data_IF_990923744877
#
_entry.id   IF_990923744877
#
_cell.length_a   1.000
_cell.length_b   1.000
_cell.length_c   1.000
_cell.angle_alpha   90.00
_cell.angle_beta   90.00
_cell.angle_gamma   90.00
#
_symmetry.space_group_name_H-M   'P 1'
#
loop_
_entity.id
_entity.type
_entity.pdbx_description
1 polymer ?
#
# COMPACT_ATOMS: atom_id res chain seq x y z
N UNK A 1 19.16 -0.17 -48.12
CA UNK A 1 19.18 -1.38 -47.13
C UNK A 1 17.71 -1.05 -46.13
N UNK A 2 17.34 -1.93 -45.90
CA UNK A 2 15.93 -1.56 -44.68
C UNK A 2 16.23 -1.14 -43.59
N UNK A 3 17.60 -1.14 -43.23
CA UNK A 3 18.01 -0.35 -41.71
C UNK A 3 17.89 1.37 -42.38
N UNK A 4 18.08 1.56 -43.55
CA UNK A 4 18.22 3.13 -43.75
C UNK A 4 16.67 3.87 -43.44
N UNK A 5 16.05 3.15 -43.89
CA UNK A 5 14.29 3.83 -43.93
C UNK A 5 13.79 3.57 -42.30
N UNK A 6 14.57 2.47 -41.51
CA UNK A 6 13.76 2.88 -40.29
C UNK A 6 14.63 4.16 -39.77
N UNK A 7 15.91 3.98 -39.91
CA UNK A 7 16.71 5.48 -38.79
C UNK A 7 15.88 7.04 -39.40
N UNK A 8 15.68 6.76 -40.84
CA UNK A 8 15.15 7.95 -41.32
C UNK A 8 13.41 8.48 -40.84
N UNK A 9 12.69 7.30 -40.52
CA UNK A 9 11.62 7.37 -40.20
C UNK A 9 11.06 7.01 -38.26
N UNK A 10 12.62 7.11 -38.25
CA UNK A 10 12.64 7.55 -36.43
C UNK A 10 13.16 8.99 -36.41
N UNK A 11 13.77 9.35 -37.28
CA UNK A 11 14.52 10.92 -36.69
C UNK A 11 13.52 11.81 -37.30
N UNK A 12 12.72 11.64 -38.38
CA UNK A 12 11.26 12.50 -38.86
C UNK A 12 10.44 12.10 -37.34
N UNK A 13 10.04 11.29 -37.22
CA UNK A 13 9.07 10.68 -36.00
C UNK A 13 9.84 11.50 -34.55
N UNK A 14 11.31 11.70 -34.51
CA UNK A 14 11.77 12.13 -33.28
C UNK A 14 11.79 13.72 -33.67
N UNK A 15 11.65 14.46 -34.56
CA UNK A 15 11.55 16.02 -34.68
C UNK A 15 10.28 16.52 -34.20
N UNK A 16 9.39 15.57 -34.86
CA UNK A 16 7.64 16.17 -34.88
C UNK A 16 7.32 15.82 -33.02
N UNK A 17 8.26 15.43 -32.27
CA UNK A 17 7.32 15.24 -31.12
C UNK A 17 8.25 17.12 -30.62
N UNK A 18 6.38 17.51 -30.36
CA UNK A 18 6.34 18.47 -29.12
C UNK A 18 6.98 18.69 -27.68
N UNK A 19 7.81 19.81 -27.98
CA UNK A 19 8.41 19.65 -26.04
C UNK A 19 7.46 19.64 -25.10
N UNK A 20 6.24 20.15 -25.80
CA UNK A 20 5.78 19.71 -24.16
C UNK A 20 4.74 18.50 -23.93
N UNK A 21 5.60 17.26 -25.05
CA UNK A 21 5.22 16.14 -24.70
C UNK A 21 6.03 15.41 -23.73
N UNK A 22 5.65 15.85 -22.64
CA UNK A 22 6.29 14.36 -21.51
C UNK A 22 5.41 13.07 -22.00
N UNK A 23 5.67 12.10 -22.19
CA UNK A 23 5.69 11.00 -22.52
C UNK A 23 5.41 10.41 -20.64
N UNK A 24 3.98 9.71 -20.60
CA UNK A 24 4.06 8.83 -19.48
C UNK A 24 4.97 8.39 -18.81
N UNK A 25 5.78 8.82 -17.62
CA UNK A 25 6.72 8.49 -17.03
C UNK A 25 5.79 7.98 -16.25
N UNK A 26 5.37 6.33 -15.85
CA UNK A 26 4.87 5.66 -14.95
C UNK A 26 5.71 5.24 -14.07
N UNK A 27 5.33 6.36 -12.97
CA UNK A 27 6.33 5.87 -11.75
C UNK A 27 6.41 4.64 -11.29
N UNK A 28 7.81 4.21 -11.22
CA UNK A 28 7.73 2.62 -11.12
C UNK A 28 7.55 2.44 -10.09
N UNK A 29 6.38 1.17 -10.01
CA UNK A 29 5.63 0.70 -9.26
C UNK A 29 6.51 0.48 -8.07
N UNK A 30 6.64 1.42 -6.85
CA UNK A 30 7.49 1.16 -5.47
C UNK A 30 7.26 -0.34 -4.93
N UNK A 31 8.30 -1.03 -5.24
CA UNK A 31 7.52 -2.37 -4.00
C UNK A 31 7.31 -2.09 -2.71
N UNK A 32 6.22 -2.12 -2.72
CA UNK A 32 5.68 -2.11 -1.48
C UNK A 32 6.27 -2.98 -0.16
N UNK A 33 7.50 -2.70 0.31
CA UNK A 33 7.62 -3.25 1.64
C UNK A 33 6.98 -4.20 2.65
N UNK A 34 6.58 -5.24 2.19
CA UNK A 34 5.45 -6.05 3.29
C UNK A 34 6.12 -6.36 5.00
N UNK A 35 6.00 -5.15 5.75
CA UNK A 35 6.31 -5.29 7.29
C UNK A 35 6.20 -6.96 7.68
N UNK A 36 7.41 -7.47 7.86
CA UNK A 36 7.14 -8.95 8.50
C UNK A 36 5.95 -8.86 9.86
N UNK A 37 4.82 -9.51 9.61
CA UNK A 37 3.57 -9.52 10.43
C UNK A 37 4.04 -10.38 11.74
N UNK A 38 3.74 -9.98 12.69
CA UNK A 38 4.55 -10.38 14.06
C UNK A 38 3.19 -11.76 14.18
N UNK A 39 3.83 -12.48 14.67
CA UNK A 39 3.33 -14.03 15.20
C UNK A 39 2.10 -13.92 15.67
N UNK A 40 1.29 -14.78 15.82
CA UNK A 40 -0.15 -15.06 16.56
C UNK A 40 -0.22 -14.65 18.12
N UNK A 41 1.74 -15.30 18.58
CA UNK A 41 1.79 -15.42 19.96
C UNK A 41 2.09 -14.21 20.74
N UNK A 42 3.06 -13.47 19.17
CA UNK A 42 3.57 -12.19 19.66
C UNK A 42 2.24 -10.70 20.23
N UNK A 43 1.43 -11.53 19.60
CA UNK A 43 0.28 -10.10 19.14
C UNK A 43 -0.17 -10.37 20.58
N UNK A 44 -0.77 -11.78 21.26
CA UNK A 44 -1.05 -12.17 22.02
C UNK A 44 -0.33 -11.73 23.11
N UNK A 45 1.17 -12.06 23.61
CA UNK A 45 1.61 -11.92 24.14
C UNK A 45 1.81 -9.71 24.22
N UNK A 46 1.58 -9.02 23.21
CA UNK A 46 1.37 -7.64 23.21
C UNK A 46 0.07 -6.79 23.76
N UNK A 47 -1.05 -7.63 23.54
CA UNK A 47 -2.40 -7.87 24.60
C UNK A 47 -2.46 -7.83 26.06
N UNK A 48 -1.52 -8.71 26.26
CA UNK A 48 -1.35 -9.38 27.97
C UNK A 48 -0.22 -8.48 28.32
N UNK A 49 0.67 -7.57 27.95
CA UNK A 49 1.90 -7.06 28.48
C UNK A 49 1.12 -5.55 29.54
N UNK A 50 0.11 -5.87 29.59
CA UNK A 50 -0.79 -4.79 30.92
C UNK A 50 -0.41 -3.24 30.33
N UNK A 51 -0.64 -3.47 28.64
CA UNK A 51 -0.95 -1.94 28.09
C UNK A 51 -1.99 -1.31 28.40
N UNK A 52 -2.34 -0.12 28.53
CA UNK A 52 -3.71 0.08 28.41
C UNK A 52 -4.35 0.76 26.98
N UNK A 53 -4.89 0.40 26.51
CA UNK A 53 -5.97 0.54 25.74
C UNK A 53 -7.34 1.22 25.76
N UNK A 54 -7.17 2.38 24.52
CA UNK A 54 -8.32 3.07 25.05
C UNK A 54 -9.79 2.65 24.27
N UNK A 55 -9.32 1.79 23.07
CA UNK A 55 -10.33 0.81 22.44
C UNK A 55 -9.94 -0.34 22.17
N UNK A 56 -10.97 -1.08 22.54
CA UNK A 56 -10.74 -2.38 21.89
C UNK A 56 -11.93 -2.84 21.04
N UNK A 57 -11.94 -3.46 19.91
CA UNK A 57 -12.68 -3.56 18.96
C UNK A 57 -12.72 -5.21 18.91
N UNK A 58 -14.29 -5.59 18.76
CA UNK A 58 -14.22 -7.58 18.38
C UNK A 58 -15.24 -7.43 17.20
N UNK A 59 -13.91 -8.48 16.42
CA UNK A 59 -14.80 -8.62 15.16
C UNK A 59 -13.50 -7.72 14.25
N UNK A 60 -13.41 -8.53 12.92
CA UNK A 60 -12.38 -7.66 12.22
C UNK A 60 -13.25 -7.48 10.69
N UNK A 61 -14.29 -7.63 10.26
CA UNK A 61 -15.20 -7.65 9.81
C UNK A 61 -15.25 -6.01 8.90
N UNK A 62 -15.27 -5.56 7.99
CA UNK A 62 -15.92 -4.46 7.22
C UNK A 62 -16.15 -3.37 8.14
N UNK A 63 -16.93 -3.39 8.66
CA UNK A 63 -17.21 -2.29 10.48
C UNK A 63 -15.82 -2.40 10.82
N UNK A 64 -15.52 -2.89 11.28
CA UNK A 64 -14.46 -3.84 12.80
C UNK A 64 -13.25 -2.42 12.28
N UNK A 65 -12.40 -3.50 11.12
CA UNK A 65 -11.79 -2.38 10.39
C UNK A 65 -11.95 -1.05 10.34
N UNK A 66 -12.80 -0.67 9.90
CA UNK A 66 -13.23 0.93 9.15
C UNK A 66 -13.27 1.68 10.55
N UNK A 67 -13.89 0.81 12.14
CA UNK A 67 -13.59 1.99 13.34
C UNK A 67 -12.09 1.54 13.65
N UNK A 68 -11.48 0.75 13.34
CA UNK A 68 -9.92 0.05 14.28
C UNK A 68 -9.36 1.37 13.35
N UNK A 69 -9.56 1.60 12.13
CA UNK A 69 -9.12 2.50 11.20
C UNK A 69 -9.04 4.07 11.66
N UNK A 70 -10.70 4.28 12.04
CA UNK A 70 -10.63 5.56 12.37
C UNK A 70 -10.54 5.92 13.92
N UNK A 71 -10.80 5.16 14.55
CA UNK A 71 -9.98 5.17 16.36
C UNK A 71 -8.28 5.16 15.94
N UNK A 72 -7.44 4.51 14.72
CA UNK A 72 -5.62 4.65 14.98
C UNK A 72 -5.74 6.16 14.44
N UNK A 73 -6.38 6.77 13.17
CA UNK A 73 -6.46 8.04 12.82
C UNK A 73 -6.58 9.01 13.96
N UNK A 74 -7.36 8.69 14.72
CA UNK A 74 -7.43 9.66 16.06
C UNK A 74 -6.52 9.65 16.67
N UNK A 75 -5.62 8.61 16.54
CA UNK A 75 -4.17 8.77 18.00
C UNK A 75 -5.01 7.91 19.29
N UNK A 76 -5.64 6.75 19.04
CA UNK A 76 -6.45 6.46 20.26
C UNK A 76 -5.83 4.84 19.91
N UNK A 77 -4.92 4.30 21.00
CA UNK A 77 -4.63 3.28 21.78
C UNK A 77 -5.34 2.00 21.07
N UNK A 78 -5.69 1.72 20.20
CA UNK A 78 -6.54 0.64 19.30
C UNK A 78 -6.07 -0.89 19.67
N UNK A 79 -6.97 -1.57 20.38
CA UNK A 79 -6.78 -3.28 20.05
C UNK A 79 -8.07 -3.41 19.32
N UNK A 80 -7.97 -4.90 17.97
CA UNK A 80 -8.83 -5.34 17.61
C UNK A 80 -8.55 -6.62 17.84
N UNK A 81 -9.94 -7.67 18.14
CA UNK A 81 -9.74 -9.54 17.71
C UNK A 81 -10.69 -10.00 17.34
N UNK A 82 -10.42 -10.82 16.40
CA UNK A 82 -10.93 -11.43 15.47
C UNK A 82 -10.55 -12.84 15.60
N UNK A 83 -11.83 -13.68 15.42
CA UNK A 83 -11.96 -15.23 15.90
C UNK A 83 -10.85 -15.95 15.04
N UNK A 84 -11.45 -15.90 13.44
CA UNK A 84 -10.97 -16.79 12.31
C UNK A 84 -9.43 -15.89 11.58
N UNK A 85 -10.35 -15.25 10.87
CA UNK A 85 -9.24 -14.35 9.59
C UNK A 85 -9.92 -12.87 9.83
N UNK A 86 -8.48 -11.95 9.34
CA UNK A 86 -9.14 -11.15 8.67
C UNK A 86 -9.79 -11.14 7.22
N UNK A 87 -11.15 -10.86 7.12
CA UNK A 87 -11.80 -10.65 5.65
C UNK A 87 -10.97 -10.36 4.69
#
# INVERSE_FOLDING_TARGET
GVAGAAIAGWALYADDKPQWYNGPTVAAKTERKKRPLPSRTEQVNMLQAGHTYDVLIIGGGATGAGCALDATTRGLRTALVEADDFA
#
